data_IF_261754543128
#
_entry.id   IF_261754543128
#
_cell.length_a   1.000
_cell.length_b   1.000
_cell.length_c   1.000
_cell.angle_alpha   90.00
_cell.angle_beta   90.00
_cell.angle_gamma   90.00
#
_symmetry.space_group_name_H-M   'P 1'
#
loop_
_entity.id
_entity.type
_entity.pdbx_description
1 polymer ?
#
# COMPACT_ATOMS: atom_id res chain seq x y z
N UNK A 1 16.02 -16.18 8.14
CA UNK A 1 14.65 -16.36 7.28
C UNK A 1 13.75 -15.52 7.62
N UNK A 2 13.42 -14.29 6.65
CA UNK A 2 12.73 -13.11 7.52
C UNK A 2 11.15 -14.03 7.60
N UNK A 3 10.48 -14.05 8.89
CA UNK A 3 9.38 -14.08 9.17
C UNK A 3 8.12 -13.32 8.49
N UNK A 4 7.45 -14.04 7.68
CA UNK A 4 6.17 -13.33 7.23
C UNK A 4 5.36 -12.60 7.82
N UNK A 5 5.49 -11.34 8.20
CA UNK A 5 4.80 -10.13 8.48
C UNK A 5 3.75 -10.08 8.20
N UNK A 6 2.75 -10.13 9.15
CA UNK A 6 1.51 -9.60 8.76
C UNK A 6 0.47 -9.00 7.23
N UNK A 7 -0.35 -9.94 6.53
CA UNK A 7 -0.78 -9.61 5.42
C UNK A 7 -2.02 -8.71 5.23
N UNK A 8 -2.37 -8.18 5.97
CA UNK A 8 -3.41 -7.02 6.31
C UNK A 8 -2.88 -5.55 5.85
N UNK A 9 -4.07 -5.37 4.45
CA UNK A 9 -4.01 -3.60 4.00
C UNK A 9 -3.73 -2.78 5.17
N UNK A 10 -3.21 -1.58 5.09
CA UNK A 10 -3.19 -0.17 5.64
C UNK A 10 -1.95 -0.13 6.42
N UNK A 11 -0.41 -0.86 5.85
CA UNK A 11 0.58 -0.74 6.42
C UNK A 11 1.49 -1.68 5.66
N UNK A 12 2.89 -0.95 5.29
CA UNK A 12 4.04 -1.21 4.61
C UNK A 12 4.40 -2.87 5.78
N UNK A 13 5.05 -3.90 5.21
CA UNK A 13 5.80 -5.00 6.03
C UNK A 13 6.32 -3.95 6.94
N UNK A 14 7.25 -3.35 6.50
CA UNK A 14 8.81 -3.04 7.52
C UNK A 14 8.11 -2.14 8.89
N UNK A 15 6.65 -2.16 8.69
CA UNK A 15 5.99 -1.13 9.69
C UNK A 15 4.75 -1.97 10.20
N UNK A 16 4.84 -3.32 10.21
CA UNK A 16 4.02 -3.93 10.54
C UNK A 16 3.99 -4.41 12.20
N UNK A 17 3.50 -3.64 13.08
CA UNK A 17 3.45 -4.42 14.41
C UNK A 17 3.23 -5.38 14.97
N UNK A 18 2.31 -6.15 14.23
CA UNK A 18 2.35 -7.52 14.54
C UNK A 18 3.41 -8.51 14.90
N UNK A 19 2.79 -9.02 16.43
CA UNK A 19 3.90 -10.64 16.95
C UNK A 19 3.70 -11.66 16.00
N UNK A 20 2.63 -11.98 15.09
CA UNK A 20 1.71 -13.22 15.04
C UNK A 20 2.11 -13.13 13.99
N UNK A 21 3.45 -14.38 13.52
CA UNK A 21 3.03 -14.67 12.68
C UNK A 21 2.10 -15.71 11.36
N UNK A 22 1.67 -15.00 10.27
CA UNK A 22 0.34 -15.53 9.37
C UNK A 22 1.10 -16.40 8.75
N UNK A 23 0.36 -17.71 8.74
CA UNK A 23 0.61 -18.82 7.52
C UNK A 23 -0.11 -18.00 5.90
N UNK A 24 0.57 -18.16 5.42
CA UNK A 24 0.16 -17.52 3.68
C UNK A 24 -0.49 -18.15 3.15
N UNK A 25 -0.99 -19.82 3.19
CA UNK A 25 -1.69 -20.47 2.63
C UNK A 25 -3.07 -20.35 3.26
N UNK A 26 -3.66 -20.11 4.50
CA UNK A 26 -4.52 -20.39 5.42
C UNK A 26 -5.02 -19.10 6.14
N UNK A 27 -4.06 -18.30 6.30
CA UNK A 27 -3.65 -17.15 7.06
C UNK A 27 -4.21 -16.87 8.39
N UNK A 28 -4.28 -18.39 9.04
CA UNK A 28 -4.46 -18.54 10.48
C UNK A 28 -2.75 -18.10 11.60
N UNK A 29 -3.02 -17.57 12.15
CA UNK A 29 -2.28 -16.85 13.48
C UNK A 29 -2.10 -18.19 13.89
N UNK A 30 -0.52 -17.99 14.29
CA UNK A 30 0.59 -19.49 14.76
C UNK A 30 1.83 -18.67 15.10
N UNK A 31 2.29 -19.16 16.06
CA UNK A 31 3.55 -18.84 16.73
C UNK A 31 5.09 -19.53 16.02
N UNK A 32 4.34 -20.61 14.91
CA UNK A 32 5.36 -21.06 14.40
C UNK A 32 5.32 -21.76 13.09
N UNK A 33 5.64 -21.10 12.26
CA UNK A 33 4.52 -21.77 10.38
C UNK A 33 4.84 -22.91 9.89
N UNK A 34 6.17 -23.65 10.70
CA UNK A 34 6.56 -24.81 10.41
C UNK A 34 6.33 -26.09 11.03
N UNK A 35 4.98 -25.88 11.91
CA UNK A 35 4.40 -26.76 13.00
C UNK A 35 3.04 -26.54 12.04
N UNK A 36 2.40 -26.10 10.62
CA UNK A 36 1.26 -25.83 10.13
C UNK A 36 1.03 -26.64 8.87
N UNK A 37 0.96 -28.12 9.05
CA UNK A 37 0.76 -29.11 8.10
C UNK A 37 -0.26 -29.28 7.77
N UNK A 38 -1.32 -29.00 8.37
CA UNK A 38 -3.04 -28.77 7.69
C UNK A 38 -3.68 -28.04 7.84
N UNK A 39 -3.35 -27.21 6.72
CA UNK A 39 -4.61 -25.82 6.18
C UNK A 39 -5.03 -25.86 5.55
N UNK A 40 -6.79 -25.41 5.95
CA UNK A 40 -8.04 -25.13 5.38
C UNK A 40 -7.33 -23.85 4.73
N UNK A 41 -7.19 -23.97 3.45
CA UNK A 41 -6.88 -22.82 2.14
C UNK A 41 -8.24 -22.03 2.13
N UNK A 42 -7.98 -20.54 2.59
CA UNK A 42 -9.28 -19.51 3.55
C UNK A 42 -8.22 -18.41 3.43
N UNK A 43 -8.98 -17.95 2.50
CA UNK A 43 -8.96 -15.79 2.46
C UNK A 43 -9.17 -15.65 3.59
N UNK A 44 -7.93 -14.45 4.56
CA UNK A 44 -7.98 -14.13 6.39
C UNK A 44 -8.73 -12.66 5.64
N UNK A 45 -9.02 -12.27 4.26
CA UNK A 45 -9.35 -11.22 4.21
C UNK A 45 -10.87 -10.99 4.15
N UNK A 46 -11.78 -12.17 4.06
CA UNK A 46 -12.64 -12.07 3.42
C UNK A 46 -13.42 -13.28 3.95
N UNK A 47 -12.86 -14.07 4.43
CA UNK A 47 -12.98 -15.62 5.06
C UNK A 47 -13.73 -16.50 4.43
N UNK A 48 -13.51 -16.68 3.15
CA UNK A 48 -14.21 -17.19 1.88
C UNK A 48 -12.98 -18.59 1.72
N UNK A 49 -13.19 -19.68 1.41
CA UNK A 49 -12.61 -20.94 0.80
C UNK A 49 -12.05 -21.10 -0.89
N UNK A 50 -12.76 -20.07 -1.40
CA UNK A 50 -12.66 -19.99 -2.80
C UNK A 50 -11.03 -19.60 -3.36
N UNK A 51 -10.62 -19.24 -2.36
CA UNK A 51 -9.41 -17.87 -2.68
C UNK A 51 -8.42 -17.93 -1.26
N UNK A 52 -6.77 -17.84 -1.93
CA UNK A 52 -5.52 -17.64 -0.36
C UNK A 52 -5.81 -15.97 -0.60
N UNK A 53 -5.24 -15.84 0.51
CA UNK A 53 -5.35 -14.13 1.16
C UNK A 53 -4.53 -13.76 0.30
N UNK A 54 -3.23 -14.66 -0.65
CA UNK A 54 -2.65 -13.80 -1.88
C UNK A 54 -2.79 -13.46 -2.88
N UNK A 55 -4.02 -14.14 -3.30
CA UNK A 55 -4.47 -14.05 -4.42
C UNK A 55 -5.44 -12.78 -4.54
N UNK A 56 -5.51 -12.17 -6.51
CA UNK A 56 -5.78 -11.02 -6.91
C UNK A 56 -7.19 -11.29 -6.73
N UNK A 57 -8.08 -12.28 -6.38
CA UNK A 57 -9.60 -12.45 -6.50
C UNK A 57 -10.08 -11.97 -5.23
N UNK A 58 -9.39 -11.74 -3.94
CA UNK A 58 -10.09 -10.93 -2.85
C UNK A 58 -10.75 -9.49 -3.08
N UNK A 59 -12.43 -9.93 -2.86
CA UNK A 59 -12.93 -8.46 -3.05
C UNK A 59 -13.03 -7.44 -1.87
N UNK A 60 -12.41 -7.97 -1.23
CA UNK A 60 -11.79 -6.79 0.11
C UNK A 60 -10.72 -6.29 -0.25
N UNK A 61 -10.09 -6.71 -0.99
CA UNK A 61 -8.59 -6.55 -1.40
C UNK A 61 -8.60 -5.77 -2.61
N UNK A 62 -9.49 -5.81 -3.52
CA UNK A 62 -10.23 -5.47 -4.90
C UNK A 62 -10.73 -4.09 -4.13
N UNK A 63 -11.23 -4.00 -3.34
CA UNK A 63 -12.39 -2.44 -2.96
C UNK A 63 -11.28 -1.87 -2.45
N UNK A 64 -10.17 -2.44 -1.45
CA UNK A 64 -8.95 -1.56 -0.55
C UNK A 64 -8.59 -0.38 -1.76
N UNK A 65 -7.75 -1.76 -2.77
CA UNK A 65 -6.66 -1.08 -3.58
C UNK A 65 -7.74 0.00 -4.78
N UNK A 66 -9.05 -0.33 -5.13
CA UNK A 66 -9.81 1.02 -5.85
C UNK A 66 -10.05 2.15 -4.98
N UNK A 67 -9.96 2.20 -3.68
CA UNK A 67 -9.94 3.24 -2.68
C UNK A 67 -8.45 4.14 -2.61
N UNK A 68 -7.75 3.03 -2.60
CA UNK A 68 -6.40 3.76 -2.73
C UNK A 68 -5.98 3.95 -4.33
N UNK A 69 -6.29 4.04 -5.17
CA UNK A 69 -5.62 4.21 -6.39
C UNK A 69 -6.93 5.66 -6.79
N UNK A 70 -7.91 5.76 -5.95
CA UNK A 70 -8.82 6.71 -6.08
C UNK A 70 -8.35 8.06 -5.36
N UNK A 71 -7.64 7.78 -4.63
CA UNK A 71 -7.05 8.75 -3.59
C UNK A 71 -5.75 8.91 -4.03
N UNK A 72 -4.41 8.24 -5.02
CA UNK A 72 -3.75 8.59 -5.55
C UNK A 72 -3.55 9.74 -6.69
N UNK A 73 -4.93 9.39 -7.51
CA UNK A 73 -5.30 9.97 -8.34
C UNK A 73 -5.86 11.11 -8.06
N UNK A 74 -6.65 11.21 -6.89
CA UNK A 74 -7.00 12.91 -6.28
C UNK A 74 -6.07 13.44 -5.89
N UNK A 75 -4.66 13.23 -5.62
CA UNK A 75 -3.55 13.68 -4.98
C UNK A 75 -2.22 13.91 -6.08
N UNK A 76 -2.38 13.28 -7.48
CA UNK A 76 -1.55 13.81 -8.57
C UNK A 76 -2.33 14.92 -9.15
N UNK A 77 -3.75 15.13 -9.26
CA UNK A 77 -4.36 16.06 -9.71
C UNK A 77 -4.37 17.03 -8.93
N UNK A 78 -4.25 17.14 -7.70
CA UNK A 78 -4.18 18.30 -6.74
C UNK A 78 -2.62 18.89 -7.14
N UNK A 79 -1.19 18.14 -6.81
CA UNK A 79 -0.40 18.29 -6.90
C UNK A 79 0.06 18.92 -8.77
N UNK A 80 -1.05 18.68 -9.86
CA UNK A 80 -0.62 19.19 -11.35
C UNK A 80 -1.27 20.64 -10.96
N UNK A 81 -2.65 20.76 -10.56
CA UNK A 81 -3.22 22.11 -9.96
C UNK A 81 -1.67 23.21 -9.52
N UNK A 82 -1.39 22.80 -8.08
CA UNK A 82 -0.52 23.27 -7.68
C UNK A 82 0.47 23.63 -8.66
N UNK A 83 1.73 23.00 -9.39
CA UNK A 83 2.28 23.35 -10.11
C UNK A 83 2.04 23.89 -11.44
N UNK A 84 1.11 23.86 -11.82
CA UNK A 84 -0.04 24.82 -13.01
C UNK A 84 0.04 26.23 -12.36
N UNK A 85 -0.56 26.48 -10.94
CA UNK A 85 -0.72 27.73 -10.51
C UNK A 85 0.81 28.43 -10.17
N UNK A 86 1.49 27.87 -9.66
CA UNK A 86 3.11 27.78 -9.21
C UNK A 86 3.80 28.93 -10.84
N UNK A 87 3.37 27.71 -11.72
CA UNK A 87 4.00 28.33 -13.25
C UNK A 87 3.32 29.73 -13.28
N UNK A 88 1.72 30.08 -13.65
CA UNK A 88 1.11 30.95 -13.99
C UNK A 88 1.29 32.30 -13.11
N UNK A 89 1.58 32.08 -11.75
CA UNK A 89 2.40 33.04 -10.88
C UNK A 89 3.33 33.22 -11.01
N UNK A 90 4.47 32.39 -11.40
CA UNK A 90 5.77 32.57 -11.92
C UNK A 90 6.08 33.91 -12.29
N UNK A 91 6.53 35.17 -12.02
CA UNK A 91 6.93 36.19 -12.24
C UNK A 91 8.02 36.48 -13.13
N UNK A 92 8.03 36.58 -14.71
CA UNK A 92 9.13 35.96 -15.47
C UNK A 92 10.76 36.82 -15.28
N UNK A 93 10.23 38.05 -14.38
CA UNK A 93 11.56 39.12 -14.27
C UNK A 93 12.31 38.50 -12.72
N UNK A 94 11.60 37.29 -12.39
CA UNK A 94 12.67 37.13 -10.85
C UNK A 94 13.80 36.25 -11.30
N UNK A 95 14.39 35.67 -12.56
CA UNK A 95 14.44 35.16 -12.85
C UNK A 95 16.67 35.54 -13.41
N UNK A 96 16.28 36.73 -13.71
CA UNK A 96 17.38 37.04 -14.02
C UNK A 96 18.02 38.71 -13.41
N UNK A 97 18.30 38.27 -12.40
CA UNK A 97 18.74 39.43 -11.32
C UNK A 97 19.70 38.57 -10.08
N UNK A 98 20.27 37.72 -10.26
CA UNK A 98 21.72 37.08 -9.80
C UNK A 98 23.06 36.35 -10.33
N UNK A 99 23.14 37.28 -11.23
CA UNK A 99 24.72 37.44 -12.29
C UNK A 99 24.70 38.53 -12.38
N UNK A 100 24.73 39.16 -11.78
CA UNK A 100 24.94 41.35 -12.03
C UNK A 100 25.22 41.90 -11.24
N UNK A 101 26.11 40.98 -10.06
CA UNK A 101 26.52 41.87 -8.81
C UNK A 101 27.76 41.28 -8.85
N UNK A 102 28.98 42.12 -9.35
CA UNK A 102 29.97 41.96 -9.21
C UNK A 102 31.04 41.30 -7.85
#
# INVERSE_FOLDING_TARGET
>A
MMNATCNYPGHIKKNCQSQIEICRRCGGDRKNVSDHKECVIKCHHCMSDDHQSTDYKCPRIAAYRKQLLMELKKRAELQQRDFREIRENMNPKQCFLRNAET
#
